data_IF_330085223427
#
_entry.id   IF_330085223427
#
_cell.length_a   1.000
_cell.length_b   1.000
_cell.length_c   1.000
_cell.angle_alpha   90.00
_cell.angle_beta   90.00
_cell.angle_gamma   90.00
#
_symmetry.space_group_name_H-M   'P 1'
#
loop_
_entity.id
_entity.type
_entity.pdbx_description
1 polymer ?
#
# COMPACT_ATOMS: atom_id res chain seq x y z
N UNK A 1 -24.02 44.38 31.68
CA UNK A 1 -24.36 43.32 31.92
C UNK A 1 -25.16 42.49 31.60
N UNK A 2 -23.92 41.34 30.60
CA UNK A 2 -24.73 40.54 29.52
C UNK A 2 -25.32 39.92 30.38
N UNK A 3 -26.66 39.09 30.79
CA UNK A 3 -27.15 38.07 31.91
C UNK A 3 -26.88 36.24 30.89
N UNK A 4 -25.88 35.69 31.49
CA UNK A 4 -25.49 34.30 30.97
C UNK A 4 -26.65 34.03 30.84
N UNK A 5 -27.02 32.78 29.21
CA UNK A 5 -27.76 32.00 29.06
C UNK A 5 -28.30 31.05 29.89
N UNK A 6 -28.94 31.49 30.58
CA UNK A 6 -29.86 30.52 31.58
C UNK A 6 -31.00 30.04 30.87
N UNK A 7 -31.11 28.55 31.02
CA UNK A 7 -32.59 27.83 30.45
C UNK A 7 -33.47 28.01 30.64
N UNK A 8 -34.88 28.36 29.98
CA UNK A 8 -35.78 28.86 30.00
C UNK A 8 -36.44 27.60 31.27
N UNK A 9 -35.91 26.63 31.20
CA UNK A 9 -36.18 25.39 31.99
C UNK A 9 -35.77 25.61 33.48
N UNK A 10 -35.20 26.64 33.77
CA UNK A 10 -34.30 26.22 35.10
C UNK A 10 -35.37 27.59 35.72
N UNK A 11 -35.89 28.60 35.26
CA UNK A 11 -36.65 29.70 35.43
C UNK A 11 -38.14 29.58 36.00
N UNK A 12 -38.68 28.12 35.11
CA UNK A 12 -39.92 27.87 35.28
C UNK A 12 -40.36 27.29 35.97
N UNK A 13 -38.91 26.03 36.69
CA UNK A 13 -39.21 25.42 38.08
C UNK A 13 -38.86 26.02 39.46
N UNK A 14 -38.52 26.89 39.07
CA UNK A 14 -38.24 28.11 40.67
C UNK A 14 -39.36 28.57 41.12
N UNK A 15 -40.51 29.15 39.99
CA UNK A 15 -41.85 29.65 40.34
C UNK A 15 -42.42 28.84 40.76
N UNK A 16 -42.67 27.51 40.72
CA UNK A 16 -43.38 26.71 41.29
C UNK A 16 -43.57 25.88 42.75
N UNK A 17 -41.88 26.11 43.36
CA UNK A 17 -40.95 25.74 44.15
C UNK A 17 -41.36 26.68 45.93
N UNK A 18 -42.32 25.74 46.57
CA UNK A 18 -43.03 26.42 47.72
C UNK A 18 -41.61 26.04 48.71
N UNK A 19 -40.78 27.10 48.53
CA UNK A 19 -39.83 26.77 50.08
C UNK A 19 -40.53 27.73 50.88
N UNK A 20 -40.81 26.71 52.23
CA UNK A 20 -41.07 28.05 53.53
C UNK A 20 -40.00 29.09 53.77
N UNK A 21 -40.14 29.81 54.02
CA UNK A 21 -39.06 31.63 53.81
C UNK A 21 -38.66 31.23 55.34
N UNK A 22 -37.98 30.05 56.23
CA UNK A 22 -37.41 30.36 57.23
C UNK A 22 -36.98 28.41 57.24
N UNK A 23 -35.95 28.10 57.67
CA UNK A 23 -35.51 26.80 57.81
C UNK A 23 -35.30 27.23 59.97
N UNK A 24 -35.93 26.62 60.46
CA UNK A 24 -35.53 26.40 61.92
C UNK A 24 -34.07 26.35 61.84
N UNK A 25 -33.42 27.11 62.96
CA UNK A 25 -32.19 26.65 63.13
C UNK A 25 -32.42 25.61 64.56
N UNK A 26 -31.88 24.66 63.98
CA UNK A 26 -31.24 23.43 65.22
C UNK A 26 -30.09 23.48 65.15
N UNK A 27 -29.39 23.63 66.90
CA UNK A 27 -28.24 23.69 66.86
C UNK A 27 -27.06 22.37 66.79
N UNK A 28 -26.20 22.15 65.99
CA UNK A 28 -25.77 21.24 65.83
C UNK A 28 -25.44 20.28 66.62
N UNK A 29 -25.11 18.76 67.11
CA UNK A 29 -24.43 17.70 67.71
C UNK A 29 -23.74 17.21 66.54
N UNK A 30 -23.01 16.85 66.52
CA UNK A 30 -21.49 15.74 66.32
C UNK A 30 -22.12 14.69 65.61
N UNK A 31 -21.32 14.18 64.48
CA UNK A 31 -22.14 13.20 63.42
C UNK A 31 -21.29 11.78 64.74
N UNK A 32 -22.20 10.75 64.12
CA UNK A 32 -21.47 9.29 64.30
C UNK A 32 -21.71 8.85 62.91
N UNK A 33 -20.88 7.96 62.22
CA UNK A 33 -20.93 7.16 61.20
C UNK A 33 -21.85 5.90 61.65
N UNK A 34 -23.48 5.96 60.22
CA UNK A 34 -23.57 4.55 60.50
C UNK A 34 -24.53 4.54 59.08
N UNK A 35 -23.54 3.42 58.47
CA UNK A 35 -24.08 2.96 57.18
C UNK A 35 -25.90 3.20 57.07
N UNK A 36 -26.42 3.83 56.19
CA UNK A 36 -27.71 3.80 55.79
C UNK A 36 -28.79 2.47 56.27
N UNK A 37 -28.53 2.25 57.55
CA UNK A 37 -29.55 0.80 57.20
C UNK A 37 -31.08 1.25 56.91
N UNK A 38 -30.93 1.55 55.62
CA UNK A 38 -32.51 1.20 55.26
C UNK A 38 -32.87 -0.09 55.57
N UNK A 39 -34.03 0.12 56.41
CA UNK A 39 -34.52 -1.62 57.61
C UNK A 39 -35.34 -2.13 56.38
N UNK A 40 -36.64 -3.32 56.41
CA UNK A 40 -36.86 -3.88 55.51
C UNK A 40 -38.07 -3.05 54.88
N UNK A 41 -38.22 -2.32 55.59
CA UNK A 41 -39.59 -1.30 54.99
C UNK A 41 -39.04 -0.01 53.67
N UNK A 42 -37.40 -0.34 52.77
CA UNK A 42 -37.20 0.73 52.28
C UNK A 42 -37.63 -0.35 50.58
N UNK A 43 -38.16 -1.37 50.44
CA UNK A 43 -38.15 -2.37 49.53
C UNK A 43 -39.32 -2.02 49.49
N UNK A 44 -40.72 -1.81 49.95
CA UNK A 44 -41.58 -1.92 49.42
C UNK A 44 -42.18 -0.84 48.36
N UNK A 45 -42.95 -1.80 47.35
CA UNK A 45 -42.98 -1.74 45.57
C UNK A 45 -43.84 -0.67 45.45
N UNK A 46 -44.50 0.08 46.52
CA UNK A 46 -45.25 1.48 46.16
C UNK A 46 -45.23 2.94 46.70
N UNK A 47 -43.82 2.52 47.92
CA UNK A 47 -43.99 4.23 48.78
C UNK A 47 -43.63 5.63 47.83
N UNK A 48 -43.06 4.88 46.42
CA UNK A 48 -42.76 6.24 46.04
C UNK A 48 -44.24 7.35 45.85
N UNK A 49 -45.29 6.20 45.50
CA UNK A 49 -46.60 7.09 45.41
C UNK A 49 -47.24 7.71 46.51
N UNK A 50 -46.88 7.49 47.61
CA UNK A 50 -47.41 8.04 48.96
C UNK A 50 -47.07 9.10 49.35
N UNK A 51 -48.03 10.42 49.61
CA UNK A 51 -47.69 11.44 49.74
C UNK A 51 -47.09 11.76 51.32
N UNK A 52 -46.35 11.42 51.45
CA UNK A 52 -45.89 11.41 52.59
C UNK A 52 -44.75 13.08 53.27
N UNK A 53 -45.47 13.84 54.04
CA UNK A 53 -45.23 15.26 53.92
C UNK A 53 -43.85 15.47 54.39
N UNK A 54 -43.04 14.76 54.66
CA UNK A 54 -41.71 14.75 55.61
C UNK A 54 -40.21 14.53 54.51
N UNK A 55 -40.67 14.34 53.19
CA UNK A 55 -39.27 14.16 52.02
C UNK A 55 -39.36 15.90 51.62
N UNK A 56 -38.55 16.61 52.02
CA UNK A 56 -38.14 17.77 51.29
C UNK A 56 -37.99 17.44 50.18
N UNK A 57 -38.49 17.91 48.97
CA UNK A 57 -37.89 18.33 47.23
C UNK A 57 -38.30 17.07 46.85
N UNK A 58 -39.96 16.97 46.63
CA UNK A 58 -39.95 16.06 45.49
C UNK A 58 -39.47 17.44 44.20
N UNK A 59 -38.40 16.69 43.45
CA UNK A 59 -38.66 17.33 41.66
C UNK A 59 -40.01 16.57 40.87
N UNK A 60 -40.60 18.07 40.89
CA UNK A 60 -41.91 17.57 39.52
C UNK A 60 -41.47 17.39 38.89
N UNK A 61 -41.87 16.57 38.07
CA UNK A 61 -41.71 15.97 36.80
C UNK A 61 -41.82 17.63 35.69
N UNK A 62 -40.63 17.75 34.95
CA UNK A 62 -40.67 19.31 34.30
C UNK A 62 -41.89 19.28 33.20
N UNK A 63 -42.59 20.42 33.35
CA UNK A 63 -43.46 20.66 32.71
C UNK A 63 -43.85 20.61 31.24
N UNK A 64 -42.37 20.70 30.73
CA UNK A 64 -41.84 20.91 29.55
C UNK A 64 -40.36 20.34 29.56
N UNK A 65 -40.51 18.58 29.21
CA UNK A 65 -39.19 18.20 28.78
C UNK A 65 -38.06 18.78 27.67
N UNK A 66 -36.74 18.98 28.23
CA UNK A 66 -35.87 19.63 27.64
C UNK A 66 -35.91 18.26 25.66
N UNK A 67 -36.09 19.27 24.61
CA UNK A 67 -36.14 18.69 23.45
C UNK A 67 -34.95 17.90 22.93
N UNK A 68 -34.87 16.65 23.37
CA UNK A 68 -33.49 15.62 22.81
C UNK A 68 -33.25 15.61 21.50
N UNK A 69 -32.55 16.59 21.49
CA UNK A 69 -31.32 16.21 20.07
C UNK A 69 -30.71 15.02 19.74
N UNK A 70 -31.55 14.39 18.46
CA UNK A 70 -30.67 13.09 18.49
C UNK A 70 -29.59 13.50 17.40
N UNK A 71 -28.08 13.18 18.20
CA UNK A 71 -27.21 13.19 17.54
C UNK A 71 -26.84 12.24 16.67
N UNK A 72 -27.43 12.01 15.16
CA UNK A 72 -27.39 10.74 14.65
C UNK A 72 -25.29 10.90 14.19
N UNK A 73 -24.67 10.11 15.07
CA UNK A 73 -23.05 10.22 14.73
C UNK A 73 -23.05 10.27 13.15
N UNK A 74 -23.56 9.63 12.25
CA UNK A 74 -23.52 9.68 10.71
C UNK A 74 -23.18 11.04 10.31
N UNK A 75 -23.98 11.67 11.02
CA UNK A 75 -23.80 13.33 10.24
C UNK A 75 -22.52 14.42 10.66
N UNK A 76 -21.62 13.80 11.58
CA UNK A 76 -20.54 14.30 12.94
C UNK A 76 -19.21 13.74 12.59
N UNK A 77 -19.03 12.62 11.43
CA UNK A 77 -17.87 11.98 11.20
C UNK A 77 -17.84 11.71 10.16
N UNK A 78 -16.85 12.29 9.14
CA UNK A 78 -16.53 11.72 8.25
C UNK A 78 -15.90 10.41 7.37
N UNK A 79 -17.06 9.79 6.68
CA UNK A 79 -16.77 8.27 6.25
C UNK A 79 -15.55 7.95 6.08
N UNK A 80 -15.41 6.65 6.12
CA UNK A 80 -13.71 6.17 5.76
C UNK A 80 -13.42 6.83 4.06
N UNK A 81 -15.05 6.50 3.50
CA UNK A 81 -14.60 6.72 1.68
C UNK A 81 -14.31 8.31 1.85
N UNK A 82 -14.78 9.51 2.47
CA UNK A 82 -14.25 10.79 2.50
C UNK A 82 -13.24 11.51 3.40
N UNK A 83 -12.53 10.25 3.75
CA UNK A 83 -10.96 10.40 4.48
C UNK A 83 -9.88 9.82 3.89
N UNK A 84 -10.48 8.63 2.95
CA UNK A 84 -9.41 8.63 2.20
C UNK A 84 -10.17 9.06 0.43
N UNK A 85 -10.67 9.79 0.15
CA UNK A 85 -11.17 10.54 -1.56
C UNK A 85 -10.36 11.30 -1.57
N UNK A 86 -9.34 10.87 -2.85
CA UNK A 86 -8.46 11.08 -3.54
C UNK A 86 -9.32 12.48 -4.01
N UNK A 87 -8.71 13.59 -4.41
CA UNK A 87 -9.63 14.93 -4.83
C UNK A 87 -9.72 14.52 -6.51
N UNK A 88 -10.62 14.81 -6.77
CA UNK A 88 -11.50 14.32 -8.27
C UNK A 88 -10.24 15.30 -9.28
N UNK A 89 -9.35 15.11 -10.18
CA UNK A 89 -8.97 15.75 -11.23
C UNK A 89 -9.28 15.17 -12.76
N UNK A 90 -9.43 16.69 -12.90
CA UNK A 90 -9.70 16.18 -14.26
C UNK A 90 -9.32 15.46 -15.31
N UNK A 91 -9.51 14.34 -16.22
CA UNK A 91 -8.74 13.33 -16.78
C UNK A 91 -8.55 13.63 -18.45
N UNK A 92 -7.42 13.43 -19.13
CA UNK A 92 -7.48 13.99 -20.35
C UNK A 92 -7.08 12.61 -21.09
N UNK A 93 -7.62 12.69 -22.70
CA UNK A 93 -7.52 11.87 -23.40
C UNK A 93 -6.58 12.67 -24.53
N UNK A 94 -5.07 11.49 -24.59
CA UNK A 94 -4.23 12.39 -25.02
C UNK A 94 -4.05 11.32 -26.46
N UNK A 95 -4.44 10.15 -26.41
CA UNK A 95 -4.36 9.46 -27.83
C UNK A 95 -5.66 9.57 -28.91
N UNK A 96 -5.19 8.30 -30.22
CA UNK A 96 -6.45 8.12 -30.86
C UNK A 96 -7.80 8.37 -30.48
N UNK A 97 -8.48 8.52 -30.95
CA UNK A 97 -10.17 8.62 -30.72
C UNK A 97 -10.31 7.05 -30.86
N UNK A 98 -11.54 6.09 -29.88
CA UNK A 98 -11.41 4.58 -30.27
C UNK A 98 -12.30 4.56 -31.66
N UNK A 99 -11.80 3.37 -32.11
CA UNK A 99 -12.57 3.22 -33.66
C UNK A 99 -14.10 2.43 -32.86
N UNK A 100 -15.05 3.73 -33.28
CA UNK A 100 -16.32 3.43 -33.20
C UNK A 100 -16.40 2.00 -33.56
N UNK A 101 -16.70 0.98 -32.66
CA UNK A 101 -17.16 -0.33 -32.82
C UNK A 101 -18.55 -0.30 -33.83
N UNK A 102 -18.72 -0.81 -35.01
CA UNK A 102 -19.79 -0.71 -35.96
C UNK A 102 -20.45 -1.12 -34.85
N UNK A 103 -21.94 -0.78 -34.44
CA UNK A 103 -23.05 -1.82 -33.86
C UNK A 103 -22.71 -3.33 -34.45
N UNK A 104 -22.73 -4.19 -33.48
CA UNK A 104 -22.32 -6.01 -34.01
C UNK A 104 -23.41 -5.99 -34.77
N UNK A 105 -23.13 -6.12 -35.80
CA UNK A 105 -24.31 -6.50 -37.02
C UNK A 105 -24.99 -7.54 -36.01
N UNK A 106 -26.47 -7.40 -36.25
CA UNK A 106 -27.45 -8.38 -35.98
C UNK A 106 -26.99 -9.19 -36.33
N UNK A 107 -26.62 -10.87 -35.63
CA UNK A 107 -25.99 -11.54 -35.74
C UNK A 107 -26.69 -12.23 -37.18
N UNK A 108 -26.26 -12.81 -38.40
CA UNK A 108 -26.84 -13.35 -39.58
C UNK A 108 -27.10 -14.73 -38.82
N UNK A 109 -28.86 -14.65 -38.70
CA UNK A 109 -29.85 -15.44 -38.18
C UNK A 109 -29.49 -16.49 -37.07
N UNK A 110 -29.77 -15.88 -36.16
CA UNK A 110 -29.40 -17.34 -35.11
C UNK A 110 -29.71 -18.73 -34.86
N UNK A 111 -27.91 -19.32 -35.36
CA UNK A 111 -28.13 -20.76 -35.44
C UNK A 111 -28.76 -21.36 -34.44
N UNK A 112 -29.66 -22.09 -34.45
CA UNK A 112 -30.74 -22.75 -33.20
C UNK A 112 -29.91 -23.81 -32.56
N UNK A 113 -28.94 -23.91 -33.17
CA UNK A 113 -27.74 -24.85 -32.60
C UNK A 113 -27.21 -23.92 -31.28
N UNK A 114 -26.96 -22.35 -31.00
CA UNK A 114 -26.15 -21.35 -29.83
C UNK A 114 -26.99 -21.71 -28.74
N UNK A 115 -28.40 -21.35 -29.44
CA UNK A 115 -29.27 -21.61 -27.78
C UNK A 115 -29.60 -22.83 -27.31
N UNK A 116 -29.40 -23.96 -27.83
CA UNK A 116 -29.45 -25.32 -27.67
C UNK A 116 -28.35 -25.80 -26.89
N UNK A 117 -27.05 -24.95 -27.27
CA UNK A 117 -25.46 -25.53 -26.53
C UNK A 117 -25.47 -24.63 -25.26
N UNK A 118 -26.03 -23.06 -25.39
CA UNK A 118 -26.63 -22.20 -23.93
C UNK A 118 -27.38 -23.38 -23.36
N UNK A 119 -28.23 -23.63 -23.70
CA UNK A 119 -29.30 -24.88 -22.30
C UNK A 119 -28.15 -25.71 -22.12
N UNK A 120 -27.66 -26.23 -22.40
CA UNK A 120 -26.87 -27.74 -21.88
C UNK A 120 -25.45 -27.07 -21.77
N UNK A 121 -24.99 -25.82 -21.02
CA UNK A 121 -23.95 -25.20 -20.37
C UNK A 121 -22.71 -25.43 -21.81
N UNK A 122 -22.92 -25.98 -22.77
CA UNK A 122 -21.55 -26.44 -23.69
C UNK A 122 -20.95 -25.05 -24.64
N UNK A 123 -21.35 -24.23 -24.47
CA UNK A 123 -20.82 -22.75 -25.38
C UNK A 123 -19.37 -22.97 -24.97
N UNK A 124 -18.43 -22.31 -25.67
CA UNK A 124 -17.15 -22.25 -26.02
C UNK A 124 -16.81 -20.93 -26.46
N UNK A 125 -15.95 -20.08 -25.93
CA UNK A 125 -15.53 -18.76 -26.54
C UNK A 125 -14.21 -19.26 -27.01
N UNK A 126 -13.79 -18.79 -28.05
CA UNK A 126 -12.69 -18.32 -28.61
C UNK A 126 -11.75 -17.27 -27.50
N UNK A 127 -11.22 -17.30 -26.84
CA UNK A 127 -10.36 -16.43 -25.85
C UNK A 127 -9.02 -15.90 -26.93
N UNK A 128 -8.67 -16.58 -28.10
CA UNK A 128 -7.61 -15.29 -28.83
C UNK A 128 -8.28 -14.77 -29.53
N UNK A 129 -9.84 -14.60 -29.70
CA UNK A 129 -10.44 -13.16 -30.56
C UNK A 129 -11.06 -12.33 -29.76
N UNK A 130 -10.86 -12.17 -28.15
CA UNK A 130 -11.18 -11.55 -27.41
C UNK A 130 -10.31 -10.66 -26.97
N UNK A 131 -10.38 -8.65 -27.03
CA UNK A 131 -9.74 -8.42 -26.68
C UNK A 131 -9.34 -8.73 -25.06
N UNK A 132 -8.24 -8.23 -24.69
CA UNK A 132 -8.15 -8.87 -23.34
C UNK A 132 -7.54 -6.95 -22.64
N UNK A 133 -7.99 -6.14 -23.18
CA UNK A 133 -7.52 -4.75 -23.05
C UNK A 133 -8.20 -4.05 -22.02
N UNK A 134 -7.59 -3.90 -20.57
CA UNK A 134 -7.96 -2.89 -19.46
C UNK A 134 -7.91 -1.93 -19.08
N UNK A 135 -8.52 -1.11 -19.18
CA UNK A 135 -7.79 0.79 -18.82
C UNK A 135 -7.64 1.04 -17.22
N UNK A 136 -8.73 0.08 -16.38
CA UNK A 136 -8.37 -0.13 -14.93
C UNK A 136 -7.27 -0.42 -14.90
N UNK A 137 -6.62 -1.69 -14.99
CA UNK A 137 -5.32 -1.92 -14.60
C UNK A 137 -4.50 -0.96 -14.93
N UNK A 138 -4.21 -0.31 -15.57
CA UNK A 138 -3.14 0.76 -16.09
C UNK A 138 -2.91 1.73 -15.23
N UNK A 139 -4.26 2.33 -14.88
CA UNK A 139 -4.45 3.17 -13.18
C UNK A 139 -4.67 2.32 -12.39
N UNK A 140 -4.26 1.19 -11.64
CA UNK A 140 -4.25 0.42 -10.62
C UNK A 140 -2.65 0.26 -10.62
N UNK A 141 -1.76 0.12 -11.51
CA UNK A 141 -0.45 0.22 -11.53
C UNK A 141 0.29 1.72 -11.60
N UNK A 142 -0.84 2.55 -11.99
CA UNK A 142 -0.17 3.78 -11.78
C UNK A 142 1.04 4.06 -12.99
N UNK A 143 0.60 3.63 -14.59
CA UNK A 143 1.91 2.99 -15.76
C UNK A 143 1.52 4.97 -16.15
N UNK A 144 0.08 5.07 -16.44
CA UNK A 144 0.40 6.32 -17.35
C UNK A 144 0.69 8.21 -16.11
N UNK A 145 0.70 7.56 -14.60
CA UNK A 145 0.87 9.22 -14.14
C UNK A 145 2.44 9.25 -14.01
N UNK A 146 3.04 7.93 -14.20
CA UNK A 146 4.83 8.11 -13.92
C UNK A 146 5.08 8.36 -15.30
N UNK A 147 4.58 7.65 -16.37
CA UNK A 147 4.88 8.10 -17.78
C UNK A 147 4.45 9.56 -18.35
N UNK A 148 3.63 9.99 -18.05
CA UNK A 148 2.75 11.33 -18.90
C UNK A 148 3.03 12.77 -17.61
N UNK A 149 1.66 11.84 -16.78
CA UNK A 149 1.41 12.75 -15.24
C UNK A 149 0.08 12.13 -15.14
N UNK A 150 -0.43 12.57 -13.69
CA UNK A 150 -1.57 11.82 -13.01
C UNK A 150 -3.21 11.66 -13.39
N UNK A 151 -3.09 12.74 -14.29
CA UNK A 151 -4.28 13.43 -15.31
C UNK A 151 -4.59 13.32 -16.63
N UNK A 152 -3.55 12.48 -17.01
CA UNK A 152 -3.36 11.80 -18.54
C UNK A 152 -3.77 9.90 -19.05
N UNK A 153 -4.47 9.87 -19.99
CA UNK A 153 -4.60 8.91 -20.42
C UNK A 153 -4.75 8.38 -21.76
N UNK A 154 -5.12 7.38 -22.75
CA UNK A 154 -5.10 6.88 -23.77
C UNK A 154 -5.85 5.60 -23.64
N UNK A 155 -6.57 5.12 -24.84
CA UNK A 155 -7.03 3.67 -25.25
C UNK A 155 -5.92 3.51 -26.37
N UNK A 156 -5.66 2.22 -25.97
CA UNK A 156 -5.32 1.09 -27.16
C UNK A 156 -5.70 1.44 -28.53
N UNK A 157 -5.44 1.76 -29.36
CA UNK A 157 -6.38 1.86 -30.96
C UNK A 157 -5.38 0.98 -31.44
N UNK A 158 -3.91 0.50 -31.54
CA UNK A 158 -3.46 -0.78 -32.57
C UNK A 158 -3.28 -1.68 -32.12
N UNK A 159 -3.37 -2.89 -32.33
CA UNK A 159 -2.39 -4.23 -31.56
C UNK A 159 -1.02 -4.19 -31.66
N UNK A 160 -0.55 -4.92 -30.36
CA UNK A 160 0.86 -4.64 -30.66
C UNK A 160 1.07 -5.84 -29.71
N UNK A 161 1.94 -6.53 -30.26
CA UNK A 161 2.08 -7.95 -29.04
C UNK A 161 3.85 -8.10 -29.24
N UNK A 162 4.59 -8.03 -28.38
CA UNK A 162 5.82 -8.19 -27.79
C UNK A 162 6.09 -9.23 -26.88
N UNK A 163 7.19 -9.81 -28.05
CA UNK A 163 7.44 -11.79 -27.41
C UNK A 163 8.84 -11.81 -27.38
N UNK A 164 9.16 -12.04 -26.14
CA UNK A 164 10.73 -12.99 -26.24
C UNK A 164 10.76 -14.43 -26.60
N UNK A 165 11.00 -15.07 -27.36
CA UNK A 165 10.80 -16.20 -27.73
C UNK A 165 9.42 -16.91 -27.53
N UNK A 166 9.29 -17.81 -26.26
CA UNK A 166 7.70 -17.90 -25.62
C UNK A 166 6.95 -16.94 -24.44
N UNK A 167 7.40 -16.04 -24.26
CA UNK A 167 7.15 -14.95 -23.07
C UNK A 167 6.63 -13.67 -24.11
N UNK A 168 5.51 -13.30 -23.60
CA UNK A 168 4.68 -12.08 -23.91
C UNK A 168 4.53 -11.47 -23.29
N UNK A 169 4.85 -9.85 -23.38
CA UNK A 169 4.45 -8.77 -22.87
C UNK A 169 2.82 -8.73 -22.95
N UNK A 170 1.94 -8.34 -21.98
CA UNK A 170 0.42 -8.02 -21.74
C UNK A 170 0.62 -7.05 -20.88
N UNK A 171 -0.83 -7.23 -19.89
CA UNK A 171 -0.91 -6.56 -19.18
C UNK A 171 -0.72 -6.69 -17.53
N UNK A 172 0.39 -6.46 -16.87
CA UNK A 172 1.28 -6.84 -15.62
C UNK A 172 1.58 -8.34 -15.30
N UNK A 173 1.35 -8.46 -16.75
CA UNK A 173 1.85 -10.33 -16.70
C UNK A 173 3.64 -10.39 -16.19
N UNK A 174 4.03 -11.58 -15.21
CA UNK A 174 5.68 -11.68 -14.76
C UNK A 174 6.31 -11.93 -15.64
N UNK A 175 7.47 -11.04 -15.95
CA UNK A 175 8.62 -11.84 -16.77
C UNK A 175 9.99 -11.95 -15.87
N UNK A 176 11.01 -13.08 -16.14
CA UNK A 176 12.01 -13.12 -15.70
C UNK A 176 13.16 -12.15 -16.47
N UNK A 177 14.15 -11.86 -16.15
CA UNK A 177 14.93 -11.07 -16.69
C UNK A 177 15.72 -11.44 -17.62
N UNK A 178 16.26 -12.56 -17.09
CA UNK A 178 16.51 -13.98 -18.03
C UNK A 178 16.34 -14.08 -19.49
N UNK A 179 15.06 -14.50 -19.67
CA UNK A 179 14.25 -14.51 -20.84
C UNK A 179 14.62 -13.43 -21.58
N UNK A 180 14.68 -12.03 -21.26
CA UNK A 180 14.86 -10.60 -22.00
C UNK A 180 16.53 -10.23 -22.65
N UNK A 181 17.43 -11.56 -22.24
CA UNK A 181 18.52 -11.60 -22.41
C UNK A 181 18.80 -11.64 -24.12
N UNK A 182 17.83 -11.59 -24.95
CA UNK A 182 17.70 -11.63 -26.45
C UNK A 182 16.58 -10.48 -27.19
N UNK A 183 16.93 -9.75 -28.08
CA UNK A 183 16.30 -8.67 -28.40
C UNK A 183 14.47 -9.38 -28.75
N UNK A 184 13.27 -8.77 -28.55
CA UNK A 184 12.01 -9.46 -28.25
C UNK A 184 11.59 -9.34 -30.34
N UNK A 185 10.76 -10.08 -30.16
CA UNK A 185 9.55 -9.96 -31.79
C UNK A 185 8.51 -9.04 -31.25
N UNK A 186 8.80 -7.81 -32.12
CA UNK A 186 7.56 -7.15 -31.91
C UNK A 186 6.62 -7.51 -33.00
N UNK A 187 5.14 -7.56 -33.33
CA UNK A 187 4.08 -7.58 -34.21
C UNK A 187 3.42 -5.98 -34.33
N UNK A 188 3.53 -5.44 -34.49
CA UNK A 188 2.52 -3.78 -34.85
C UNK A 188 0.96 -4.42 -35.96
N UNK A 189 0.15 -3.77 -35.47
CA UNK A 189 -1.20 -3.60 -36.47
C UNK A 189 -0.47 -2.83 -37.80
N UNK A 190 -0.99 -3.13 -38.91
CA UNK A 190 -0.93 -1.83 -40.19
C UNK A 190 -2.15 -1.48 -40.19
N UNK A 191 -2.45 -0.02 -39.77
CA UNK A 191 -3.17 0.87 -40.16
C UNK A 191 -3.61 1.78 -41.87
N UNK A 192 -2.18 1.35 -42.44
CA UNK A 192 -2.28 2.20 -43.48
C UNK A 192 -1.77 3.38 -43.54
N UNK A 193 -0.52 3.53 -44.07
CA UNK A 193 0.51 5.12 -44.01
C UNK A 193 1.12 5.82 -42.98
N UNK A 194 2.34 6.22 -43.25
CA UNK A 194 2.77 6.99 -41.72
C UNK A 194 3.99 6.04 -40.98
N UNK A 195 4.46 6.18 -39.92
CA UNK A 195 5.64 5.52 -39.38
C UNK A 195 5.12 5.54 -37.69
N UNK A 196 5.82 4.21 -37.36
CA UNK A 196 5.51 3.79 -36.01
C UNK A 196 6.57 4.10 -35.31
N UNK A 197 6.96 4.57 -34.10
CA UNK A 197 8.04 4.28 -33.02
C UNK A 197 7.34 3.98 -31.79
N UNK A 198 8.14 2.57 -31.17
CA UNK A 198 8.45 2.38 -29.88
C UNK A 198 9.36 2.47 -28.91
N UNK A 199 8.85 2.69 -27.45
CA UNK A 199 9.64 2.64 -26.40
C UNK A 199 9.97 1.58 -25.24
N UNK A 200 10.97 0.91 -25.16
CA UNK A 200 10.72 0.04 -24.34
C UNK A 200 11.35 0.65 -22.72
N UNK A 201 10.61 0.19 -21.66
CA UNK A 201 11.22 1.30 -20.52
C UNK A 201 10.79 0.49 -19.76
N UNK A 202 11.78 0.96 -18.38
CA UNK A 202 11.96 0.38 -17.08
C UNK A 202 11.64 1.74 -15.96
N UNK A 203 10.29 1.83 -15.58
CA UNK A 203 9.90 2.87 -14.57
C UNK A 203 10.75 2.80 -13.64
N UNK A 204 10.81 2.11 -12.97
CA UNK A 204 11.14 1.77 -11.62
C UNK A 204 12.33 1.63 -11.18
N UNK A 205 13.25 1.85 -12.41
CA UNK A 205 14.82 1.38 -13.02
C UNK A 205 16.22 2.33 -12.74
N UNK A 206 15.54 3.66 -12.28
CA UNK A 206 15.79 4.55 -12.33
C UNK A 206 17.30 4.75 -10.77
N UNK A 207 18.28 4.26 -10.84
CA UNK A 207 18.80 4.14 -9.29
C UNK A 207 19.48 5.72 -8.97
N UNK A 208 19.51 6.46 -9.63
CA UNK A 208 20.18 7.89 -9.11
C UNK A 208 18.88 9.16 -8.64
N UNK A 209 17.88 8.76 -9.73
CA UNK A 209 16.88 10.44 -9.43
C UNK A 209 15.54 9.74 -9.16
N UNK A 210 14.98 10.46 -8.78
CA UNK A 210 13.04 10.07 -8.34
C UNK A 210 12.73 10.14 -9.71
N UNK A 211 12.90 11.01 -10.64
CA UNK A 211 12.47 10.98 -11.50
C UNK A 211 13.28 10.74 -13.35
N UNK A 212 12.30 10.07 -14.35
CA UNK A 212 13.32 9.42 -14.95
C UNK A 212 13.33 8.28 -15.11
N UNK A 213 13.04 7.65 -16.63
CA UNK A 213 12.96 6.27 -16.67
C UNK A 213 14.13 5.10 -17.52
N UNK A 214 14.45 4.30 -17.34
CA UNK A 214 15.44 3.38 -18.29
C UNK A 214 14.81 2.72 -19.29
N UNK A 215 15.41 3.55 -20.11
CA UNK A 215 14.98 3.49 -21.84
C UNK A 215 16.53 1.86 -22.13
N UNK A 216 15.18 0.83 -22.13
CA UNK A 216 15.84 -0.77 -22.65
C UNK A 216 16.02 -0.42 -24.11
N UNK A 217 14.77 0.01 -24.60
CA UNK A 217 15.03 0.06 -26.15
C UNK A 217 14.16 1.09 -26.52
N UNK A 218 14.58 1.51 -27.75
CA UNK A 218 14.21 2.79 -28.53
C UNK A 218 14.14 2.67 -30.42
N UNK A 219 13.21 2.33 -30.98
CA UNK A 219 13.18 2.17 -32.20
C UNK A 219 12.31 3.35 -32.76
N UNK A 220 12.90 4.00 -33.86
CA UNK A 220 11.67 5.17 -34.27
C UNK A 220 11.64 5.01 -35.52
N UNK A 221 10.89 5.41 -36.28
CA UNK A 221 10.39 5.88 -37.60
C UNK A 221 10.10 4.36 -38.39
N UNK A 222 9.69 3.29 -37.66
CA UNK A 222 9.50 1.99 -38.16
C UNK A 222 7.98 2.45 -39.23
N UNK A 223 8.38 2.09 -40.67
CA UNK A 223 7.70 1.94 -41.52
C UNK A 223 6.30 1.43 -41.22
N UNK A 224 5.09 1.58 -41.65
CA UNK A 224 3.63 1.31 -41.62
C UNK A 224 3.63 -0.28 -42.19
N UNK A 225 3.31 -1.02 -41.56
CA UNK A 225 3.46 -2.67 -42.01
C UNK A 225 4.65 -3.27 -42.27
N UNK A 226 5.84 -3.00 -41.82
CA UNK A 226 6.78 -3.11 -41.92
C UNK A 226 7.83 -3.89 -40.64
N UNK A 227 8.50 -4.63 -40.77
CA UNK A 227 9.49 -5.14 -39.38
C UNK A 227 10.34 -3.76 -39.08
N UNK A 228 10.51 -4.32 -37.33
CA UNK A 228 11.10 -3.48 -36.62
C UNK A 228 12.75 -2.60 -37.03
N UNK A 229 13.37 -4.05 -37.74
CA UNK A 229 15.10 -3.75 -38.62
C UNK A 229 14.95 -2.55 -39.50
N UNK A 230 13.21 -2.25 -40.12
CA UNK A 230 13.93 -0.96 -41.08
C UNK A 230 13.46 0.34 -40.05
N UNK A 231 12.99 0.22 -38.98
CA UNK A 231 12.95 1.28 -38.25
C UNK A 231 14.32 2.09 -37.98
N UNK A 232 14.93 3.57 -37.16
CA UNK A 232 16.25 3.84 -36.91
C UNK A 232 16.25 3.12 -35.14
N UNK A 233 17.34 2.50 -35.16
CA UNK A 233 17.17 2.37 -33.66
C UNK A 233 17.99 3.45 -33.07
N UNK A 234 17.38 3.78 -32.30
CA UNK A 234 18.24 4.93 -31.26
C UNK A 234 18.61 4.41 -30.52
N UNK A 235 18.23 3.67 -29.53
CA UNK A 235 18.91 3.42 -27.89
C UNK A 235 19.24 2.08 -28.36
N UNK A 236 20.03 1.35 -28.36
CA UNK A 236 20.31 -0.21 -28.62
C UNK A 236 19.76 -0.79 -27.50
N UNK A 237 19.18 -2.23 -27.38
CA UNK A 237 18.92 -2.72 -26.97
C UNK A 237 19.38 -3.20 -25.67
N UNK A 238 18.92 -3.21 -24.68
CA UNK A 238 19.45 -3.59 -23.20
C UNK A 238 18.32 -4.67 -22.39
N UNK A 239 18.60 -5.25 -21.99
CA UNK A 239 18.22 -6.86 -21.23
C UNK A 239 17.20 -6.00 -19.85
N UNK A 240 16.35 -6.28 -19.60
CA UNK A 240 15.64 -5.73 -18.36
C UNK A 240 16.25 -5.83 -17.26
N UNK A 241 16.62 -4.69 -16.56
CA UNK A 241 17.49 -5.24 -15.71
C UNK A 241 16.88 -4.61 -13.64
N UNK A 242 16.33 -5.23 -13.25
CA UNK A 242 15.66 -4.94 -12.18
C UNK A 242 16.83 -5.28 -10.96
N UNK A 243 17.04 -4.40 -9.90
CA UNK A 243 18.01 -4.58 -8.79
C UNK A 243 17.41 -5.56 -8.07
N UNK A 244 18.73 -6.32 -7.05
CA UNK A 244 18.42 -7.16 -6.58
C UNK A 244 17.70 -6.35 -4.65
N UNK A 245 16.94 -6.83 -4.69
CA UNK A 245 16.03 -6.21 -3.76
C UNK A 245 15.10 -4.86 -3.51
N UNK A 246 14.92 -4.63 -4.53
CA UNK A 246 13.87 -3.49 -4.90
C UNK A 246 12.37 -3.58 -5.22
N UNK A 247 12.09 -4.96 -5.49
CA UNK A 247 11.24 -5.69 -5.85
C UNK A 247 10.36 -5.83 -7.52
N UNK A 248 9.48 -5.56 -7.58
CA UNK A 248 8.98 -5.95 -8.89
C UNK A 248 9.23 -4.60 -9.66
N UNK A 249 9.89 -4.59 -10.57
CA UNK A 249 9.73 -3.26 -11.60
C UNK A 249 8.75 -3.27 -12.94
N UNK A 250 8.47 -2.25 -13.07
CA UNK A 250 7.04 -2.55 -14.24
C UNK A 250 8.37 -1.86 -15.38
N UNK A 251 7.51 -2.69 -16.66
CA UNK A 251 8.44 -2.79 -17.96
C UNK A 251 7.29 -2.16 -18.90
N UNK A 252 7.15 -1.18 -19.24
CA UNK A 252 6.37 -0.43 -20.28
C UNK A 252 7.10 -0.66 -21.94
N UNK A 253 5.68 -0.97 -22.35
CA UNK A 253 6.29 -0.83 -23.91
C UNK A 253 5.47 0.14 -24.92
N UNK A 254 5.74 1.21 -25.09
CA UNK A 254 4.70 2.75 -25.65
C UNK A 254 5.03 2.47 -26.78
N UNK A 255 3.71 2.42 -27.63
CA UNK A 255 3.64 2.42 -29.29
C UNK A 255 2.97 4.25 -29.52
N UNK A 256 3.78 4.87 -29.85
CA UNK A 256 3.62 6.59 -30.71
C UNK A 256 3.67 5.96 -32.18
N UNK A 257 2.39 6.36 -33.02
CA UNK A 257 2.12 6.91 -34.28
C UNK A 257 2.45 8.17 -34.68
N UNK A 258 2.90 8.38 -35.84
CA UNK A 258 3.28 9.42 -36.62
C UNK A 258 3.04 9.73 -37.95
N UNK A 259 2.91 10.63 -38.70
CA UNK A 259 3.23 10.53 -40.27
C UNK A 259 4.07 11.09 -40.83
N UNK A 260 4.75 12.18 -39.94
CA UNK A 260 6.03 12.56 -40.46
C UNK A 260 7.57 12.29 -39.89
N UNK A 261 8.51 11.97 -40.91
CA UNK A 261 10.13 11.36 -39.99
C UNK A 261 10.52 12.24 -38.93
N UNK A 262 10.42 11.99 -37.41
CA UNK A 262 10.90 12.41 -36.60
C UNK A 262 12.23 12.01 -36.31
N UNK A 263 13.44 13.21 -36.36
CA UNK A 263 14.66 13.22 -35.88
C UNK A 263 15.02 13.19 -34.52
N UNK A 264 15.54 12.32 -34.22
CA UNK A 264 15.45 11.97 -32.57
C UNK A 264 17.27 11.57 -32.05
N UNK A 265 18.42 12.12 -33.23
CA UNK A 265 19.76 11.43 -33.00
C UNK A 265 20.39 12.04 -32.02
N UNK A 266 19.39 13.16 -31.75
CA UNK A 266 20.49 13.86 -30.43
C UNK A 266 20.21 13.34 -28.80
N UNK A 267 18.93 12.34 -29.40
CA UNK A 267 18.73 11.37 -27.90
C UNK A 267 19.83 9.81 -28.40
N UNK A 268 20.02 9.71 -28.92
CA UNK A 268 21.00 8.28 -28.91
C UNK A 268 21.93 8.67 -27.64
N UNK A 269 21.99 7.65 -26.55
CA UNK A 269 22.86 7.51 -25.93
C UNK A 269 24.80 7.70 -26.17
N UNK A 270 24.86 8.31 -24.90
CA UNK A 270 26.69 8.60 -25.77
C UNK A 270 27.55 7.38 -25.63
N UNK A 271 27.13 6.89 -24.22
CA UNK A 271 27.34 5.43 -24.14
C UNK A 271 26.47 4.23 -23.63
N UNK A 272 27.84 3.13 -23.26
CA UNK A 272 26.56 2.08 -23.05
C UNK A 272 26.12 2.12 -21.60
N UNK A 273 26.58 3.24 -20.75
CA UNK A 273 26.09 3.46 -19.30
C UNK A 273 24.41 3.36 -18.99
N UNK A 274 24.04 3.15 -17.79
CA UNK A 274 22.55 3.13 -17.45
C UNK A 274 22.41 4.89 -17.19
N UNK A 275 23.20 5.34 -16.68
CA UNK A 275 23.03 7.05 -17.07
C UNK A 275 22.54 7.86 -18.31
N UNK A 276 23.28 7.43 -19.25
CA UNK A 276 22.91 7.94 -20.62
C UNK A 276 21.49 7.61 -21.12
N UNK A 277 20.90 6.58 -20.63
CA UNK A 277 19.68 5.67 -20.84
C UNK A 277 18.44 5.83 -20.05
N UNK A 278 18.94 7.30 -18.76
CA UNK A 278 17.60 7.80 -18.75
C UNK A 278 17.12 8.90 -19.22
N UNK A 279 15.39 8.33 -19.28
CA UNK A 279 14.89 9.47 -20.36
C UNK A 279 13.68 10.01 -19.41
N UNK A 280 13.00 11.05 -19.13
CA UNK A 280 11.97 11.51 -18.84
C UNK A 280 10.66 11.32 -19.88
N UNK A 281 10.40 10.20 -20.24
CA UNK A 281 9.03 10.10 -21.23
C UNK A 281 8.07 11.13 -21.20
N UNK A 282 7.65 12.22 -20.60
CA UNK A 282 6.44 12.83 -20.53
C UNK A 282 7.32 14.10 -20.88
N UNK A 283 8.64 14.21 -20.60
CA UNK A 283 9.54 15.51 -21.29
C UNK A 283 9.42 15.35 -22.78
N UNK A 284 9.17 14.05 -23.19
CA UNK A 284 10.31 13.80 -24.23
C UNK A 284 8.82 13.74 -25.60
N UNK A 285 7.51 13.40 -24.78
CA UNK A 285 6.43 13.43 -25.39
C UNK A 285 6.01 15.09 -25.96
N UNK A 286 6.46 15.76 -24.58
CA UNK A 286 5.77 17.68 -24.65
C UNK A 286 6.81 17.98 -26.00
N UNK A 287 7.88 17.51 -26.15
CA UNK A 287 8.92 18.52 -27.45
C UNK A 287 8.47 17.80 -28.89
N UNK A 288 7.59 16.34 -28.89
CA UNK A 288 7.06 15.88 -29.91
C UNK A 288 5.75 15.80 -30.11
N UNK A 289 4.42 16.24 -29.15
CA UNK A 289 3.34 16.80 -29.11
C UNK A 289 3.00 16.19 -30.30
N UNK A 290 3.00 17.68 -31.19
CA UNK A 290 2.84 17.19 -32.48
C UNK A 290 2.41 16.86 -33.63
N UNK A 291 3.33 15.97 -33.25
CA UNK A 291 3.82 14.79 -34.39
C UNK A 291 3.48 13.58 -33.81
N UNK A 292 3.58 12.93 -32.79
CA UNK A 292 3.57 12.06 -31.83
C UNK A 292 2.00 11.97 -31.30
N UNK A 293 1.17 10.97 -31.77
CA UNK A 293 0.37 10.62 -30.90
C UNK A 293 0.37 8.89 -30.16
N UNK A 294 -0.24 8.84 -28.79
CA UNK A 294 0.38 7.25 -28.47
C UNK A 294 -0.71 7.01 -28.82
N UNK A 295 -0.54 5.39 -28.93
CA UNK A 295 -1.63 4.36 -29.66
C UNK A 295 -1.42 2.91 -29.37
N UNK A 296 -0.28 2.52 -28.32
CA UNK A 296 -0.69 1.53 -27.57
C UNK A 296 0.16 1.33 -26.70
N UNK A 297 -0.26 0.70 -25.96
CA UNK A 297 0.88 0.74 -24.35
C UNK A 297 0.47 -1.34 -23.90
N UNK A 298 1.72 -1.69 -23.33
CA UNK A 298 1.47 -3.24 -22.74
C UNK A 298 2.78 -2.72 -21.75
N UNK A 299 2.44 -3.59 -20.45
CA UNK A 299 3.42 -3.63 -19.31
C UNK A 299 3.41 -5.03 -18.97
N UNK A 300 4.77 -5.36 -18.63
CA UNK A 300 4.77 -6.40 -17.59
C UNK A 300 5.62 -5.92 -16.02
N UNK A 301 5.94 -7.02 -15.70
CA UNK A 301 6.38 -6.92 -14.11
C UNK A 301 7.49 -7.53 -13.78
N UNK A 302 8.78 -7.29 -13.57
CA UNK A 302 9.87 -8.22 -13.56
C UNK A 302 10.44 -7.93 -12.26
N UNK A 303 11.49 -9.08 -11.65
CA UNK A 303 12.17 -9.33 -11.10
C UNK A 303 13.53 -9.51 -10.95
N UNK A 304 14.41 -9.27 -10.21
CA UNK A 304 15.52 -9.76 -10.32
C UNK A 304 15.97 -11.19 -10.48
N UNK A 305 16.77 -11.24 -10.79
CA UNK A 305 17.64 -12.88 -11.17
C UNK A 305 18.90 -12.84 -11.54
N UNK A 306 19.66 -13.51 -11.31
CA UNK A 306 20.93 -13.61 -11.56
C UNK A 306 21.57 -13.32 -13.11
N UNK A 307 20.82 -13.13 -13.65
CA UNK A 307 21.47 -12.91 -15.29
C UNK A 307 21.67 -11.15 -15.28
N UNK A 308 20.60 -10.73 -14.46
CA UNK A 308 20.82 -9.41 -13.97
C UNK A 308 22.38 -8.72 -13.97
N UNK A 309 23.07 -9.90 -13.19
CA UNK A 309 24.27 -9.51 -12.02
C UNK A 309 25.19 -9.55 -13.56
N UNK A 310 24.94 -10.48 -14.78
CA UNK A 310 26.08 -10.08 -15.77
C UNK A 310 25.69 -9.11 -16.35
N UNK A 311 24.44 -9.14 -17.01
CA UNK A 311 23.96 -8.23 -17.81
C UNK A 311 24.50 -6.40 -17.36
N UNK A 312 24.57 -6.04 -15.74
CA UNK A 312 25.36 -5.06 -14.84
C UNK A 312 26.53 -5.37 -15.28
N UNK A 313 27.23 -5.94 -15.15
CA UNK A 313 28.90 -6.46 -15.54
C UNK A 313 29.18 -5.98 -16.95
N UNK A 314 28.44 -6.27 -18.34
CA UNK A 314 28.94 -6.24 -19.24
C UNK A 314 28.91 -5.06 -19.49
N UNK A 315 27.94 -4.17 -18.98
CA UNK A 315 27.97 -2.32 -18.88
C UNK A 315 29.12 -1.59 -18.16
N UNK A 316 29.93 -2.23 -17.35
CA UNK A 316 30.81 -2.02 -16.75
C UNK A 316 30.67 -1.93 -14.98
N UNK A 317 29.49 -1.56 -14.70
CA UNK A 317 28.82 -1.45 -13.75
C UNK A 317 28.55 -2.56 -12.76
N UNK A 318 29.05 -2.13 -11.44
CA UNK A 318 28.86 -3.13 -10.20
C UNK A 318 27.18 -3.42 -9.84
N UNK A 319 26.51 -4.77 -9.65
CA UNK A 319 25.02 -4.67 -9.20
C UNK A 319 25.42 -4.33 -8.06
N UNK A 320 23.86 -3.12 -7.88
CA UNK A 320 23.76 -2.82 -6.47
C UNK A 320 22.48 -4.13 -5.71
N UNK A 321 22.89 -4.11 -4.67
CA UNK A 321 22.06 -4.56 -3.65
C UNK A 321 21.34 -3.32 -2.40
N UNK A 322 20.05 -3.86 -2.59
CA UNK A 322 19.37 -2.99 -1.82
C UNK A 322 18.86 -3.93 -0.84
N UNK A 323 18.21 -3.58 0.27
CA UNK A 323 17.75 -4.13 1.40
C UNK A 323 16.48 -3.22 1.96
N UNK A 324 15.23 -3.81 2.06
CA UNK A 324 14.42 -2.83 2.78
C UNK A 324 14.25 -2.63 3.92
N UNK A 325 14.65 -1.39 4.80
CA UNK A 325 14.81 -1.08 6.28
C UNK A 325 13.57 -0.60 6.40
N UNK A 326 13.04 -1.67 6.73
CA UNK A 326 11.63 -0.79 7.98
C UNK A 326 12.17 -0.01 9.19
N UNK A 327 11.17 1.16 9.05
CA UNK A 327 11.14 2.17 9.90
C UNK A 327 11.37 1.55 10.86
N UNK A 328 12.53 2.42 11.41
CA UNK A 328 12.40 2.32 13.15
C UNK A 328 11.36 2.02 14.18
N UNK A 329 10.94 1.06 15.46
CA UNK A 329 9.90 1.04 16.15
C UNK A 329 9.84 3.06 16.80
N UNK A 330 8.53 3.77 17.05
CA UNK A 330 8.45 4.57 17.65
C UNK A 330 8.58 4.68 19.36
N UNK A 331 9.99 4.87 19.59
CA UNK A 331 10.25 5.21 20.75
C UNK A 331 9.68 6.38 21.63
N UNK A 332 9.40 6.08 23.02
CA UNK A 332 9.19 7.36 24.20
C UNK A 332 10.19 7.82 24.32
N UNK A 333 10.19 8.97 24.76
CA UNK A 333 11.30 9.34 25.33
C UNK A 333 12.04 8.94 26.67
N UNK A 334 12.61 8.44 27.35
CA UNK A 334 13.26 7.47 28.83
C UNK A 334 13.53 8.43 29.36
N UNK A 335 12.10 8.46 30.38
CA UNK A 335 11.93 9.19 31.94
C UNK A 335 12.71 7.73 33.19
N UNK A 336 13.49 8.99 33.95
CA UNK A 336 13.56 8.14 35.22
C UNK A 336 12.90 7.39 35.85
N UNK A 337 11.66 7.94 36.22
CA UNK A 337 10.63 7.57 36.78
C UNK A 337 9.06 7.47 35.90
N UNK A 338 8.97 6.95 35.55
CA UNK A 338 7.75 6.00 34.36
C UNK A 338 6.70 6.66 35.61
N UNK A 339 4.92 7.49 34.97
CA UNK A 339 3.78 7.72 35.82
C UNK A 339 3.56 6.49 36.05
N UNK A 340 3.52 5.22 35.14
CA UNK A 340 3.05 4.46 34.87
C UNK A 340 4.20 2.87 35.10
N UNK A 341 3.64 2.00 35.96
CA UNK A 341 4.88 1.06 36.19
C UNK A 341 4.92 0.54 34.74
N UNK A 342 5.89 0.56 34.09
CA UNK A 342 6.45 -0.63 33.17
C UNK A 342 7.13 -1.68 33.48
N UNK A 343 7.07 -2.13 32.18
CA UNK A 343 8.37 -3.66 32.78
C UNK A 343 9.67 -3.36 32.30
N UNK A 344 10.65 -3.19 33.77
CA UNK A 344 11.87 -3.35 33.63
C UNK A 344 12.41 -3.85 32.22
N UNK A 345 12.30 -4.97 32.19
CA UNK A 345 12.99 -5.55 31.11
C UNK A 345 12.70 -5.09 29.84
N UNK A 346 11.67 -4.66 29.42
CA UNK A 346 11.48 -4.64 28.11
C UNK A 346 11.84 -2.74 28.19
N UNK A 347 11.86 -2.17 28.88
CA UNK A 347 11.58 -0.73 29.18
C UNK A 347 13.31 -0.25 29.04
N UNK A 348 13.94 -0.62 29.93
CA UNK A 348 15.47 -1.01 30.00
C UNK A 348 16.07 -0.75 28.63
N UNK A 349 15.82 -2.58 28.42
CA UNK A 349 16.20 -2.99 27.32
C UNK A 349 16.07 -2.25 25.81
N UNK A 350 15.05 -1.43 25.51
CA UNK A 350 14.70 -0.63 24.49
C UNK A 350 15.91 0.75 24.89
N UNK A 351 16.37 1.24 25.55
CA UNK A 351 17.19 1.97 25.50
C UNK A 351 18.54 1.66 25.66
N UNK A 352 18.77 0.59 25.69
CA UNK A 352 19.86 -0.12 25.64
C UNK A 352 20.98 0.50 24.22
N UNK A 353 21.94 0.41 24.07
CA UNK A 353 22.95 0.73 23.16
C UNK A 353 23.38 -0.56 22.06
N UNK A 354 22.46 -0.32 20.93
CA UNK A 354 22.87 -2.00 20.58
C UNK A 354 24.46 -2.50 20.87
N UNK A 355 25.41 -2.00 20.75
CA UNK A 355 26.44 -2.38 20.83
C UNK A 355 26.72 -3.10 22.26
N UNK A 356 26.58 -2.79 23.16
CA UNK A 356 26.66 -3.11 24.53
C UNK A 356 25.66 -4.74 24.44
N UNK A 357 24.75 -4.64 23.93
CA UNK A 357 23.97 -5.91 23.45
C UNK A 357 24.75 -6.79 22.96
N UNK A 358 25.15 -6.36 21.50
CA UNK A 358 25.79 -7.18 20.32
C UNK A 358 26.73 -8.15 21.50
N UNK A 359 27.49 -6.94 22.20
CA UNK A 359 29.20 -7.81 22.96
C UNK A 359 28.83 -8.61 23.79
N UNK A 360 27.16 -8.53 24.65
CA UNK A 360 26.55 -9.51 25.91
C UNK A 360 26.35 -10.56 25.02
N UNK A 361 26.16 -10.60 24.03
CA UNK A 361 25.67 -11.96 23.30
C UNK A 361 26.78 -12.62 22.85
N UNK A 362 27.95 -11.88 22.23
CA UNK A 362 28.77 -12.38 21.73
C UNK A 362 29.44 -13.73 23.15
N UNK A 363 29.81 -12.60 24.29
CA UNK A 363 30.38 -13.08 25.55
C UNK A 363 29.53 -14.02 25.58
N UNK A 364 28.15 -14.34 25.89
CA UNK A 364 27.45 -15.54 26.22
C UNK A 364 27.93 -16.46 25.11
N UNK A 365 27.85 -16.45 23.73
CA UNK A 365 28.36 -17.55 22.67
C UNK A 365 29.35 -18.09 22.57
N UNK A 366 30.01 -16.78 23.40
CA UNK A 366 31.83 -17.29 23.39
C UNK A 366 31.94 -18.06 24.78
N UNK A 367 30.85 -18.36 25.69
CA UNK A 367 31.02 -19.36 26.66
C UNK A 367 29.81 -20.42 26.62
N UNK A 368 29.58 -20.47 25.97
CA UNK A 368 28.59 -21.66 24.87
C UNK A 368 29.61 -22.61 23.96
N UNK A 369 30.77 -22.12 23.44
CA UNK A 369 31.21 -22.53 22.59
C UNK A 369 32.27 -23.63 23.45
N UNK A 370 32.52 -24.66 22.75
CA UNK A 370 33.43 -25.39 23.22
C UNK A 370 34.77 -25.42 22.32
N UNK A 371 35.72 -26.04 22.62
CA UNK A 371 36.91 -25.74 22.05
C UNK A 371 36.99 -26.49 20.28
N UNK A 372 36.46 -27.53 20.42
CA UNK A 372 36.08 -27.99 18.56
C UNK A 372 34.86 -27.98 18.04
N UNK A 373 33.93 -27.25 19.18
CA UNK A 373 31.95 -26.89 18.42
C UNK A 373 31.50 -25.85 18.54
N UNK A 374 31.11 -25.29 17.65
CA UNK A 374 30.38 -24.00 17.61
C UNK A 374 28.92 -24.81 18.32
N UNK A 375 28.25 -23.34 18.97
CA UNK A 375 27.07 -23.66 19.80
C UNK A 375 26.05 -23.95 19.29
N UNK A 376 25.45 -25.09 19.14
CA UNK A 376 24.03 -25.38 18.19
C UNK A 376 22.91 -25.15 18.89
N UNK A 377 21.89 -24.56 18.07
CA UNK A 377 20.47 -24.44 18.67
C UNK A 377 20.07 -25.19 18.73
N UNK A 378 19.19 -25.32 20.32
CA UNK A 378 18.61 -26.40 20.38
C UNK A 378 17.04 -26.81 19.85
N UNK A 379 16.81 -27.88 19.78
CA UNK A 379 15.70 -28.11 18.85
C UNK A 379 14.14 -28.03 19.38
N UNK A 380 14.21 -27.63 20.80
CA UNK A 380 12.95 -27.30 21.87
C UNK A 380 13.49 -26.00 22.34
N UNK A 381 12.39 -24.95 21.98
CA UNK A 381 12.68 -23.95 22.87
C UNK A 381 12.95 -23.86 24.57
N UNK A 382 12.06 -24.71 25.00
CA UNK A 382 12.18 -25.31 26.39
C UNK A 382 11.56 -26.39 26.29
N UNK A 383 12.34 -27.30 27.00
CA UNK A 383 12.37 -28.97 27.44
C UNK A 383 11.72 -29.22 28.38
N UNK A 384 11.71 -28.15 29.59
CA UNK A 384 10.71 -28.74 30.62
C UNK A 384 9.95 -27.35 30.93
N UNK A 385 9.08 -27.16 29.87
CA UNK A 385 8.11 -25.87 30.20
C UNK A 385 7.34 -25.86 30.97
N UNK A 386 6.73 -26.77 31.12
CA UNK A 386 5.60 -27.23 32.60
C UNK A 386 6.13 -26.47 33.90
N UNK A 387 7.75 -27.04 34.12
CA UNK A 387 8.17 -26.71 35.10
C UNK A 387 8.41 -25.09 35.82
N UNK A 388 9.17 -24.67 33.87
CA UNK A 388 9.82 -23.11 34.20
C UNK A 388 9.15 -22.33 34.15
N UNK A 389 7.90 -22.91 33.39
CA UNK A 389 6.42 -22.02 33.96
C UNK A 389 5.81 -21.59 35.09
N UNK A 390 5.98 -22.90 36.10
CA UNK A 390 5.16 -22.38 38.01
C UNK A 390 6.73 -22.34 38.42
N UNK A 391 8.06 -22.40 38.14
CA UNK A 391 8.89 -22.06 38.79
C UNK A 391 9.57 -20.49 38.59
N UNK A 392 9.68 -20.20 37.79
CA UNK A 392 10.29 -18.68 37.40
C UNK A 392 9.53 -17.74 36.79
N UNK A 393 9.91 -16.53 36.93
CA UNK A 393 9.15 -15.25 36.82
C UNK A 393 8.60 -15.57 35.42
N UNK A 394 7.62 -14.80 34.98
CA UNK A 394 7.27 -14.76 33.39
C UNK A 394 8.40 -14.04 32.20
N UNK A 395 9.29 -13.31 32.74
CA UNK A 395 10.34 -12.64 32.31
C UNK A 395 11.88 -13.20 32.17
N UNK A 396 11.98 -13.87 32.88
CA UNK A 396 13.13 -15.60 32.88
C UNK A 396 12.65 -16.24 31.86
N UNK A 397 11.56 -16.84 32.29
CA UNK A 397 10.94 -17.75 30.80
C UNK A 397 10.83 -17.26 29.81
N UNK A 398 10.06 -16.31 29.38
CA UNK A 398 10.28 -15.23 27.83
C UNK A 398 11.57 -15.32 27.77
N UNK A 399 12.40 -14.71 28.39
CA UNK A 399 14.19 -14.91 27.94
C UNK A 399 14.48 -15.82 27.50
N UNK A 400 14.36 -17.20 27.98
CA UNK A 400 15.21 -18.17 27.61
C UNK A 400 14.10 -19.10 26.38
N UNK A 401 13.19 -18.79 25.97
CA UNK A 401 12.39 -19.12 25.25
C UNK A 401 12.95 -18.31 23.74
N UNK A 402 12.96 -17.32 24.07
CA UNK A 402 13.65 -16.16 23.15
C UNK A 402 15.34 -16.70 22.55
N UNK A 403 16.05 -16.75 23.73
CA UNK A 403 17.20 -17.47 23.87
C UNK A 403 17.46 -18.37 22.70
N UNK A 404 16.57 -19.99 23.42
CA UNK A 404 16.37 -21.00 22.73
C UNK A 404 16.02 -21.20 21.23
N UNK A 405 15.09 -20.27 21.42
CA UNK A 405 14.52 -20.00 19.49
C UNK A 405 15.17 -19.26 19.00
N UNK A 406 16.16 -18.51 18.96
CA UNK A 406 16.92 -17.48 18.66
C UNK A 406 16.09 -16.40 17.52
N UNK A 407 14.95 -16.43 18.67
CA UNK A 407 14.12 -15.09 18.36
C UNK A 407 14.54 -13.72 18.70
N UNK A 408 14.30 -12.59 17.54
CA UNK A 408 14.83 -10.88 18.05
C UNK A 408 16.31 -10.75 17.80
N UNK A 409 16.67 -10.32 18.57
CA UNK A 409 18.34 -9.97 19.37
C UNK A 409 18.76 -11.33 19.00
N UNK A 410 18.46 -12.73 20.11
CA UNK A 410 19.41 -13.84 20.23
C UNK A 410 19.16 -14.87 19.00
N UNK A 411 19.01 -14.25 18.00
CA UNK A 411 19.21 -15.14 16.47
C UNK A 411 20.81 -15.02 16.14
N UNK A 412 21.75 -13.64 16.49
CA UNK A 412 23.03 -13.71 16.72
C UNK A 412 23.82 -14.43 17.51
N UNK A 413 22.94 -15.55 18.33
CA UNK A 413 23.65 -16.77 19.42
C UNK A 413 23.93 -17.85 18.24
N UNK A 414 23.52 -18.17 17.10
CA UNK A 414 23.01 -19.58 16.59
C UNK A 414 23.29 -19.58 15.08
N UNK A 415 22.97 -17.89 14.22
CA UNK A 415 23.35 -17.50 13.06
C UNK A 415 24.89 -16.98 12.07
N UNK A 416 25.22 -17.04 13.24
CA UNK A 416 26.63 -16.16 12.81
C UNK A 416 27.78 -17.30 13.10
N UNK A 417 28.75 -17.63 12.39
CA UNK A 417 29.68 -18.78 12.37
C UNK A 417 30.84 -18.06 12.87
N UNK A 418 31.25 -17.85 13.80
CA UNK A 418 32.85 -17.26 13.91
C UNK A 418 33.50 -18.48 13.00
N UNK A 419 34.30 -17.51 11.89
CA UNK A 419 35.13 -18.29 10.64
C UNK A 419 36.48 -18.36 11.54
#
# INVERSE_FOLDING_TARGET
MKRVPRSIYADIYVKEAHRIKGTPRVARPWRPKVIAWAGPAAFYRNRFYEPNAWYKARVTKPLLYPKMYVIDPENHLLSLKERLAVPEIQRYDIGFKRKNSIPIPSPPSESKNVLKLSRKIQLTIDLKAVEHWQLSIFHHFRIFDDLFHANVFFHNTQNMQLKWDSVGLYQGNLIDAADTSNKPTISVESLGGGFNSFVLLNLDGNPYDCDGDVVHWLVANIPDGKSVAEGAEIVPYLQVVPFKGTGYHRIACLLLRHNEVVNLTSRKPKSVMLMDRIFSVGQLYKEFEKQWTPSALSFAQASWDVSVNEALHRIGMKSPIYEYRYNPPVKVDQKEFPLRSQPFNLYLDQFRDPKEIHADLLKRRLQMRKIDKSPEQPEYPDIDYAEHKKNTPFWQHDRLMKENSGSGRYKALWSNPIS
#
